data_IF_483453492833
#
_entry.id   IF_483453492833
#
_cell.length_a   1.000
_cell.length_b   1.000
_cell.length_c   1.000
_cell.angle_alpha   90.00
_cell.angle_beta   90.00
_cell.angle_gamma   90.00
#
_symmetry.space_group_name_H-M   'P 1'
#
loop_
_entity.id
_entity.type
_entity.pdbx_description
1 polymer ?
#
# COMPACT_ATOMS: atom_id res chain seq x y z
N UNK A 1 11.54 3.16 9.42
CA UNK A 1 12.52 4.43 8.79
C UNK A 1 13.95 3.91 9.94
N UNK A 2 14.96 3.54 9.37
CA UNK A 2 16.12 3.75 10.52
C UNK A 2 16.96 5.09 9.82
N UNK A 3 16.72 5.89 10.65
CA UNK A 3 17.46 7.40 10.91
C UNK A 3 19.13 7.23 10.87
N UNK A 4 19.14 7.53 9.13
CA UNK A 4 20.67 7.43 8.75
C UNK A 4 21.44 8.39 9.33
N UNK A 5 21.90 8.25 10.71
CA UNK A 5 22.65 9.49 10.99
C UNK A 5 24.02 8.42 11.63
N UNK A 6 25.06 9.21 11.04
CA UNK A 6 26.33 8.52 11.49
C UNK A 6 27.00 8.26 13.15
N UNK A 7 25.85 8.14 13.93
CA UNK A 7 26.38 8.55 15.18
C UNK A 7 26.32 6.55 15.66
N UNK A 8 27.35 6.28 16.60
CA UNK A 8 27.70 5.30 17.25
C UNK A 8 26.51 4.84 17.52
N UNK A 9 25.99 3.65 17.33
CA UNK A 9 24.90 2.77 17.71
C UNK A 9 25.03 2.62 19.34
N UNK A 10 24.21 2.77 20.09
CA UNK A 10 24.63 2.28 21.46
C UNK A 10 24.05 1.00 21.80
N UNK A 11 24.76 0.26 22.40
CA UNK A 11 24.63 -1.19 22.27
C UNK A 11 23.45 -1.85 22.48
N UNK A 12 22.23 -1.20 23.40
CA UNK A 12 21.08 -1.73 22.87
C UNK A 12 20.42 -1.54 21.76
N UNK A 13 21.14 -0.47 20.97
CA UNK A 13 20.26 -0.55 19.82
C UNK A 13 20.83 -1.80 18.76
N UNK A 14 22.18 -1.81 19.15
CA UNK A 14 22.82 -2.68 18.23
C UNK A 14 22.10 -4.02 18.58
N UNK A 15 21.65 -4.39 19.80
CA UNK A 15 21.45 -5.59 20.18
C UNK A 15 19.78 -5.87 19.91
N UNK A 16 19.24 -4.89 19.63
CA UNK A 16 17.86 -4.84 18.39
C UNK A 16 17.60 -5.03 17.20
N UNK A 17 18.77 -4.42 16.72
CA UNK A 17 19.52 -4.74 15.33
C UNK A 17 19.92 -5.61 14.58
N UNK A 18 20.30 -6.56 15.31
CA UNK A 18 20.52 -8.09 15.51
C UNK A 18 19.60 -9.18 15.82
N UNK A 19 18.20 -8.78 16.84
CA UNK A 19 17.40 -9.04 16.54
C UNK A 19 16.65 -9.38 15.24
N UNK A 20 16.55 -8.10 14.85
CA UNK A 20 15.68 -8.07 13.69
C UNK A 20 16.62 -8.91 12.64
N UNK A 21 17.89 -9.61 12.73
CA UNK A 21 18.45 -10.30 11.86
C UNK A 21 18.46 -11.79 11.91
N UNK A 22 17.29 -11.97 12.92
CA UNK A 22 17.44 -13.64 13.56
C UNK A 22 18.33 -13.63 14.44
N UNK A 23 18.89 -13.04 15.08
CA UNK A 23 19.52 -13.28 16.60
C UNK A 23 18.67 -12.97 17.86
N UNK A 24 19.00 -14.54 18.93
CA UNK A 24 17.96 -14.19 20.08
C UNK A 24 18.59 -12.93 20.68
N UNK A 25 17.66 -12.41 21.99
CA UNK A 25 18.39 -11.47 22.91
C UNK A 25 19.17 -12.18 23.79
N UNK A 26 19.86 -13.21 23.95
CA UNK A 26 20.92 -13.55 24.28
C UNK A 26 22.37 -13.93 23.35
N UNK A 27 21.72 -14.34 22.11
CA UNK A 27 22.96 -14.56 21.27
C UNK A 27 23.48 -13.29 21.09
N UNK A 28 22.73 -11.83 20.84
CA UNK A 28 23.35 -10.99 20.78
C UNK A 28 24.36 -10.13 21.68
N UNK A 29 24.01 -10.28 23.02
CA UNK A 29 24.23 -10.13 23.96
C UNK A 29 25.69 -10.72 24.21
N UNK A 30 25.83 -12.44 23.48
CA UNK A 30 27.28 -13.19 23.73
C UNK A 30 28.16 -12.91 22.63
N UNK A 31 27.93 -12.42 21.47
CA UNK A 31 28.28 -12.25 20.21
C UNK A 31 28.88 -10.84 20.57
N UNK A 32 28.59 -9.62 21.23
CA UNK A 32 29.05 -8.17 21.59
C UNK A 32 29.90 -8.75 23.00
N UNK A 33 29.81 -9.81 23.64
CA UNK A 33 31.20 -9.45 24.48
C UNK A 33 32.05 -10.45 24.07
N UNK A 34 32.03 -11.47 22.72
CA UNK A 34 32.70 -11.75 22.25
C UNK A 34 33.63 -11.17 21.61
N UNK A 35 32.75 -9.84 20.84
CA UNK A 35 33.37 -8.96 20.05
C UNK A 35 34.39 -7.87 20.82
N UNK A 36 34.06 -7.69 21.88
CA UNK A 36 35.17 -6.63 22.87
C UNK A 36 36.02 -7.35 23.43
N UNK A 37 36.10 -8.52 23.86
CA UNK A 37 37.29 -9.52 24.81
C UNK A 37 37.66 -10.59 23.75
N UNK A 38 37.75 -10.48 22.61
CA UNK A 38 38.02 -11.20 21.86
C UNK A 38 37.81 -12.92 21.97
N UNK A 39 38.82 -13.17 22.99
CA UNK A 39 38.56 -14.68 23.62
C UNK A 39 38.08 -15.06 24.68
N UNK A 40 37.29 -15.72 24.92
CA UNK A 40 36.53 -15.47 26.05
C UNK A 40 36.05 -17.71 26.57
N UNK A 41 36.03 -17.80 27.98
CA UNK A 41 35.40 -19.10 28.35
C UNK A 41 33.99 -19.29 28.51
N UNK A 42 33.41 -19.76 28.54
CA UNK A 42 31.77 -19.81 28.66
C UNK A 42 31.24 -19.29 29.99
N UNK A 43 32.09 -19.00 31.18
CA UNK A 43 32.21 -18.69 32.40
C UNK A 43 32.45 -17.04 32.27
N UNK A 44 33.14 -16.88 31.86
CA UNK A 44 33.39 -15.02 31.39
C UNK A 44 32.52 -14.89 30.38
N UNK A 45 32.15 -15.57 29.43
CA UNK A 45 31.39 -14.91 29.07
C UNK A 45 29.69 -14.50 29.38
N UNK A 46 29.27 -15.85 30.68
CA UNK A 46 28.40 -15.53 31.65
C UNK A 46 28.34 -14.08 32.41
N UNK A 47 30.06 -14.01 32.68
CA UNK A 47 30.12 -12.72 33.99
C UNK A 47 29.90 -11.58 32.68
N UNK A 48 30.61 -11.63 31.74
CA UNK A 48 30.74 -10.06 30.96
C UNK A 48 29.30 -9.74 30.29
N UNK A 49 28.57 -10.83 29.79
CA UNK A 49 27.46 -10.71 29.32
C UNK A 49 25.98 -10.26 30.30
N UNK A 50 25.86 -11.08 31.27
CA UNK A 50 24.98 -10.66 32.39
C UNK A 50 23.93 -11.78 31.71
N UNK A 51 24.19 -12.34 30.75
CA UNK A 51 23.55 -14.30 30.75
C UNK A 51 24.06 -14.86 31.50
N UNK A 52 22.76 -16.30 31.98
CA UNK A 52 22.98 -17.07 32.78
C UNK A 52 23.67 -18.19 32.10
N UNK A 53 24.88 -18.99 32.61
CA UNK A 53 25.33 -19.82 32.11
C UNK A 53 25.09 -21.23 31.04
N UNK A 54 23.78 -21.41 31.63
CA UNK A 54 22.93 -22.37 30.68
C UNK A 54 22.83 -21.67 29.01
N UNK A 55 22.59 -20.56 29.39
CA UNK A 55 21.97 -19.70 27.97
C UNK A 55 22.99 -18.88 27.47
N UNK A 56 24.12 -19.07 27.66
CA UNK A 56 25.37 -18.80 26.92
C UNK A 56 25.43 -19.91 26.44
N UNK A 57 25.74 -21.24 26.84
CA UNK A 57 25.94 -22.21 26.47
C UNK A 57 25.24 -22.99 25.17
N UNK A 58 23.82 -22.30 25.20
CA UNK A 58 22.71 -22.57 24.44
C UNK A 58 23.36 -21.29 22.70
N UNK A 59 23.77 -20.08 23.87
CA UNK A 59 23.88 -18.99 22.26
C UNK A 59 25.01 -19.37 21.84
N UNK A 60 25.97 -20.09 22.06
CA UNK A 60 27.69 -20.31 21.74
C UNK A 60 27.15 -21.65 20.79
N UNK A 61 26.18 -22.78 20.56
CA UNK A 61 25.71 -23.45 20.17
C UNK A 61 25.00 -22.99 18.72
N UNK A 62 24.08 -21.87 18.76
CA UNK A 62 23.58 -21.36 17.82
C UNK A 62 24.22 -20.79 16.92
N UNK A 63 25.86 -19.82 17.85
CA UNK A 63 26.54 -19.39 16.89
C UNK A 63 27.52 -19.79 16.34
N UNK A 64 27.91 -21.07 16.96
CA UNK A 64 28.67 -22.01 16.31
C UNK A 64 28.03 -22.94 14.99
N UNK A 65 26.71 -23.47 14.95
CA UNK A 65 26.43 -23.57 13.85
C UNK A 65 26.04 -22.70 12.67
N UNK A 66 25.96 -21.36 12.86
CA UNK A 66 26.07 -20.27 11.80
C UNK A 66 27.36 -19.81 11.46
N UNK A 67 28.50 -20.70 11.83
CA UNK A 67 29.72 -20.37 11.53
C UNK A 67 30.24 -18.72 12.15
N UNK A 68 29.37 -18.07 12.91
CA UNK A 68 29.39 -16.53 13.74
C UNK A 68 31.13 -16.45 14.49
N UNK A 69 30.95 -18.31 15.09
CA UNK A 69 31.82 -17.98 16.24
C UNK A 69 32.78 -19.38 16.18
N UNK A 70 34.26 -19.42 16.35
CA UNK A 70 35.05 -20.75 16.73
C UNK A 70 35.44 -20.98 17.53
N UNK A 71 35.52 -22.07 18.31
CA UNK A 71 35.88 -22.66 19.57
C UNK A 71 37.52 -22.86 19.20
N UNK A 72 38.28 -22.40 20.15
CA UNK A 72 39.75 -22.31 19.79
C UNK A 72 40.57 -24.05 20.57
N UNK A 73 41.56 -24.10 19.55
CA UNK A 73 41.93 -25.81 20.07
C UNK A 73 42.88 -25.73 21.54
N UNK A 74 42.51 -25.24 22.39
CA UNK A 74 43.26 -25.22 23.63
C UNK A 74 43.17 -26.57 24.51
N UNK A 75 44.56 -26.86 24.97
CA UNK A 75 44.50 -27.67 25.78
C UNK A 75 43.77 -27.86 27.34
N UNK A 76 43.53 -26.70 27.95
CA UNK A 76 42.91 -26.29 29.17
C UNK A 76 41.15 -25.61 28.81
N UNK A 77 40.28 -26.44 28.50
CA UNK A 77 39.14 -25.65 28.41
C UNK A 77 38.87 -25.08 26.94
N UNK A 78 37.12 -24.94 26.77
CA UNK A 78 36.32 -24.10 25.64
C UNK A 78 36.82 -22.77 25.33
N UNK A 79 37.54 -22.42 24.64
CA UNK A 79 37.41 -20.70 24.40
C UNK A 79 36.87 -20.41 23.12
N UNK A 80 35.77 -19.19 23.36
CA UNK A 80 35.13 -19.01 21.79
C UNK A 80 35.59 -17.68 21.33
N UNK A 81 36.12 -17.80 20.08
CA UNK A 81 36.04 -16.46 19.31
C UNK A 81 34.84 -15.37 18.42
N UNK A 82 35.27 -14.17 17.90
CA UNK A 82 34.36 -14.07 16.55
C UNK A 82 34.61 -14.53 15.56
N UNK A 83 34.25 -14.74 14.39
CA UNK A 83 35.43 -14.82 13.64
C UNK A 83 35.27 -13.34 12.58
N UNK A 84 35.67 -12.57 11.64
CA UNK A 84 35.96 -11.32 11.60
C UNK A 84 34.50 -10.87 11.39
N UNK A 85 33.90 -9.89 11.95
CA UNK A 85 32.66 -9.11 11.93
C UNK A 85 32.16 -9.18 10.49
N UNK A 86 33.03 -8.70 9.73
CA UNK A 86 32.55 -8.62 7.99
C UNK A 86 32.10 -9.88 7.58
N UNK A 87 32.90 -10.74 7.60
CA UNK A 87 32.39 -12.14 7.20
C UNK A 87 30.79 -12.50 7.37
N UNK A 88 30.50 -12.11 8.95
CA UNK A 88 29.32 -12.60 9.11
C UNK A 88 28.49 -11.74 9.31
N UNK A 89 28.72 -10.68 8.77
CA UNK A 89 27.37 -9.46 8.18
C UNK A 89 27.29 -9.41 6.43
N UNK A 90 28.07 -10.17 6.05
CA UNK A 90 28.57 -10.64 4.47
C UNK A 90 27.42 -11.98 4.42
N UNK A 91 27.92 -12.97 5.31
CA UNK A 91 27.22 -14.28 5.13
C UNK A 91 25.35 -13.82 5.20
N UNK A 92 25.06 -13.18 6.24
CA UNK A 92 23.66 -12.29 6.68
C UNK A 92 23.12 -11.92 5.23
N UNK A 93 23.88 -11.11 4.29
CA UNK A 93 23.53 -10.08 3.34
C UNK A 93 23.26 -10.72 1.92
N UNK A 94 23.57 -11.94 2.23
CA UNK A 94 24.39 -13.22 0.93
C UNK A 94 23.01 -14.20 1.31
N UNK A 95 22.36 -14.80 2.44
CA UNK A 95 21.33 -15.15 2.90
C UNK A 95 19.82 -14.97 2.49
N UNK A 96 20.12 -13.03 2.83
CA UNK A 96 18.67 -12.49 2.31
C UNK A 96 18.53 -12.27 1.07
N UNK A 97 19.43 -12.03 0.03
CA UNK A 97 19.62 -11.76 -1.41
C UNK A 97 18.66 -13.35 -2.18
N UNK A 98 19.45 -14.52 -1.57
CA UNK A 98 18.96 -15.96 -1.68
C UNK A 98 17.81 -15.95 -1.32
N UNK A 99 16.98 -15.80 -0.34
CA UNK A 99 15.87 -15.49 -0.32
C UNK A 99 14.57 -14.62 -1.08
N UNK A 100 15.25 -13.22 -1.04
CA UNK A 100 14.77 -12.58 -2.72
C UNK A 100 14.61 -12.93 -3.61
N UNK A 101 15.31 -14.39 -4.03
CA UNK A 101 15.69 -14.88 -5.50
C UNK A 101 14.64 -15.82 -5.22
N UNK A 102 13.94 -16.61 -3.91
CA UNK A 102 13.35 -17.70 -3.63
C UNK A 102 12.22 -17.25 -4.03
N UNK A 103 11.56 -15.73 -3.37
CA UNK A 103 10.07 -15.46 -3.38
C UNK A 103 9.89 -14.83 -4.95
N UNK A 104 10.45 -14.69 -6.01
CA UNK A 104 10.54 -14.02 -7.27
C UNK A 104 10.42 -15.62 -7.75
N UNK A 105 10.79 -16.68 -7.39
CA UNK A 105 10.84 -18.06 -8.34
C UNK A 105 9.39 -18.54 -8.25
N UNK A 106 9.06 -18.48 -6.53
CA UNK A 106 7.73 -18.71 -6.04
C UNK A 106 6.64 -17.69 -6.85
N UNK A 107 6.50 -16.68 -6.50
CA UNK A 107 5.90 -15.44 -6.96
C UNK A 107 5.32 -16.23 -8.71
N UNK A 108 6.66 -16.39 -10.11
CA UNK A 108 6.52 -16.94 -11.18
C UNK A 108 5.57 -17.89 -11.21
N UNK A 109 5.91 -18.84 -10.23
CA UNK A 109 5.71 -20.52 -10.23
C UNK A 109 4.30 -20.42 -9.73
N UNK A 110 3.92 -20.04 -8.96
CA UNK A 110 2.60 -19.92 -8.07
C UNK A 110 1.72 -19.12 -9.04
N UNK A 111 1.78 -18.41 -9.66
CA UNK A 111 1.02 -17.03 -10.31
C UNK A 111 0.56 -17.96 -11.81
N UNK A 112 1.53 -19.38 -12.19
CA UNK A 112 1.48 -19.80 -13.41
C UNK A 112 0.55 -21.42 -12.93
N UNK A 113 0.42 -21.61 -11.71
CA UNK A 113 -0.59 -22.78 -10.76
C UNK A 113 -1.78 -22.47 -10.35
N UNK A 114 -2.10 -21.23 -9.99
CA UNK A 114 -3.02 -20.32 -10.36
C UNK A 114 -4.07 -20.65 -11.63
N UNK A 115 -4.53 -21.36 -11.76
CA UNK A 115 -5.66 -22.23 -12.92
C UNK A 115 -6.23 -21.07 -13.70
N UNK A 116 -5.38 -20.39 -14.98
CA UNK A 116 -5.99 -19.99 -15.98
C UNK A 116 -7.23 -20.92 -16.77
N UNK A 117 -7.93 -21.32 -16.20
CA UNK A 117 -8.98 -22.25 -17.19
C UNK A 117 -10.03 -21.68 -16.00
N UNK A 118 -10.83 -20.82 -16.22
CA UNK A 118 -12.27 -20.63 -16.28
C UNK A 118 -12.44 -19.67 -16.85
N UNK A 119 -13.79 -19.15 -17.92
CA UNK A 119 -14.28 -18.05 -17.88
C UNK A 119 -14.45 -16.97 -16.48
N UNK A 120 -13.61 -16.63 -16.23
CA UNK A 120 -13.50 -16.58 -14.58
C UNK A 120 -15.51 -15.74 -14.05
N UNK A 121 -15.64 -16.99 -13.48
CA UNK A 121 -17.12 -16.49 -13.11
C UNK A 121 -17.32 -15.12 -12.92
N UNK A 122 -18.23 -14.24 -13.23
CA UNK A 122 -18.53 -13.27 -12.50
C UNK A 122 -18.93 -13.39 -10.74
N UNK A 123 -18.19 -12.86 -10.19
CA UNK A 123 -18.33 -13.04 -8.42
C UNK A 123 -18.64 -11.78 -8.25
N UNK A 124 -19.32 -11.65 -7.07
CA UNK A 124 -20.27 -10.52 -5.76
C UNK A 124 -19.87 -10.86 -5.11
N UNK A 125 -19.18 -9.89 -4.28
CA UNK A 125 -18.59 -9.58 -2.87
C UNK A 125 -19.36 -8.78 -2.32
N UNK A 126 -18.83 -9.10 -0.62
CA UNK A 126 -19.23 -7.69 0.04
C UNK A 126 -18.45 -7.18 0.55
N UNK A 127 -18.11 -5.82 0.78
CA UNK A 127 -17.19 -4.87 1.34
C UNK A 127 -17.49 -4.17 2.47
N UNK A 128 -17.02 -4.10 3.60
CA UNK A 128 -16.95 -3.86 5.01
C UNK A 128 -15.85 -2.57 5.31
N UNK A 129 -15.19 -2.36 4.66
CA UNK A 129 -13.78 -1.43 5.04
C UNK A 129 -14.16 -0.71 4.16
N UNK A 130 -13.12 1.18 4.56
CA UNK A 130 -12.55 1.76 3.82
C UNK A 130 -11.34 1.60 3.47
N UNK A 131 -10.59 1.11 3.82
CA UNK A 131 -9.14 0.49 2.72
C UNK A 131 -9.67 -0.04 2.00
N UNK A 132 -10.09 -1.49 2.29
CA UNK A 132 -10.63 -2.42 0.96
C UNK A 132 -11.49 -1.39 -0.13
N UNK A 133 -12.40 -0.60 0.47
CA UNK A 133 -13.13 0.14 -0.67
C UNK A 133 -12.10 0.96 -1.40
N UNK A 134 -11.26 1.51 -0.61
CA UNK A 134 -10.35 2.50 -1.62
C UNK A 134 -9.46 2.02 -2.43
N UNK A 135 -8.56 0.76 -1.95
CA UNK A 135 -8.10 -0.30 -2.94
C UNK A 135 -9.00 -0.87 -3.90
N UNK A 136 -9.75 -1.19 -3.53
CA UNK A 136 -11.07 -1.78 -4.74
C UNK A 136 -11.31 -0.87 -6.09
N UNK A 137 -11.57 0.47 -5.27
CA UNK A 137 -11.08 1.75 -6.50
C UNK A 137 -10.51 1.89 -7.30
N UNK A 138 -8.86 1.87 -6.71
CA UNK A 138 -7.63 1.94 -7.26
C UNK A 138 -7.93 0.71 -8.20
N UNK A 139 -7.64 -0.60 -8.00
CA UNK A 139 -8.18 -1.50 -8.74
C UNK A 139 -8.91 -1.64 -9.97
N UNK A 140 -10.12 -1.28 -10.24
CA UNK A 140 -11.09 -0.78 -11.17
C UNK A 140 -10.31 0.04 -11.43
N UNK A 141 -10.08 1.31 -11.42
CA UNK A 141 -9.45 2.27 -12.22
C UNK A 141 -7.99 1.54 -13.02
N UNK A 142 -7.36 1.26 -12.40
CA UNK A 142 -6.15 0.45 -13.21
C UNK A 142 -6.82 -0.28 -14.10
N UNK A 143 -7.60 -1.12 -14.15
CA UNK A 143 -7.87 -2.50 -14.97
C UNK A 143 -8.77 -1.51 -15.79
N UNK A 144 -9.74 -0.65 -16.28
CA UNK A 144 -10.59 -0.42 -16.84
C UNK A 144 -10.07 0.00 -18.15
N UNK A 145 -10.46 -0.62 -19.18
CA UNK A 145 -9.67 -0.44 -20.80
C UNK A 145 -10.92 0.50 -21.86
N UNK A 146 -12.01 0.08 -21.38
CA UNK A 146 -13.24 1.23 -22.55
C UNK A 146 -13.31 1.91 -21.85
N UNK A 147 -14.62 2.15 -20.54
CA UNK A 147 -15.16 2.83 -19.86
C UNK A 147 -15.14 2.83 -18.38
N UNK A 148 -15.21 3.97 -17.81
CA UNK A 148 -15.06 4.04 -16.23
C UNK A 148 -15.98 5.23 -15.87
N UNK A 149 -16.84 5.07 -15.73
CA UNK A 149 -18.33 5.68 -14.68
C UNK A 149 -18.03 5.84 -13.39
N UNK A 150 -17.87 7.07 -12.70
CA UNK A 150 -17.50 6.88 -11.30
C UNK A 150 -18.73 8.75 -10.42
N UNK A 151 -19.74 7.67 -10.14
CA UNK A 151 -20.40 8.71 -8.86
C UNK A 151 -19.34 8.68 -7.44
N UNK A 152 -18.44 9.74 -7.38
CA UNK A 152 -17.33 10.04 -6.45
C UNK A 152 -18.34 10.82 -4.98
N UNK A 153 -18.44 9.66 -3.67
CA UNK A 153 -18.61 10.29 -2.50
C UNK A 153 -18.39 11.18 -1.98
N UNK A 154 -19.13 12.12 -1.30
CA UNK A 154 -18.06 13.30 -0.50
C UNK A 154 -17.08 12.91 0.68
N UNK A 155 -17.16 11.62 0.76
CA UNK A 155 -16.52 11.14 1.81
C UNK A 155 -15.05 10.61 0.95
N UNK A 156 -14.95 10.39 0.06
CA UNK A 156 -13.94 10.16 -1.10
C UNK A 156 -12.93 11.04 -0.94
N UNK A 157 -14.06 12.66 -1.38
CA UNK A 157 -12.80 13.54 -1.76
C UNK A 157 -12.56 14.43 -0.32
N UNK A 158 -12.91 13.86 1.43
CA UNK A 158 -12.31 14.53 2.13
C UNK A 158 -11.05 13.77 2.65
N UNK A 159 -10.38 14.93 3.75
CA UNK A 159 -8.56 14.42 4.13
C UNK A 159 -9.18 13.00 4.96
N UNK A 160 -9.98 12.78 5.48
CA UNK A 160 -10.23 11.53 6.33
C UNK A 160 -10.08 9.88 5.49
N UNK A 161 -10.37 10.00 4.00
CA UNK A 161 -9.92 8.70 3.44
C UNK A 161 -8.80 9.35 2.49
N UNK A 162 -8.20 10.30 2.88
CA UNK A 162 -6.45 10.69 2.27
C UNK A 162 -6.92 11.31 1.36
N UNK A 163 -8.16 12.33 0.62
CA UNK A 163 -8.28 13.93 0.25
C UNK A 163 -8.80 13.10 -1.46
N UNK A 164 -9.43 14.06 -2.06
CA UNK A 164 -9.20 14.32 -3.47
C UNK A 164 -8.42 13.99 -4.21
N UNK A 165 -7.04 14.15 -3.75
CA UNK A 165 -6.08 14.37 -4.50
C UNK A 165 -5.28 13.16 -5.13
N UNK A 166 -5.69 11.45 -4.03
CA UNK A 166 -5.22 10.49 -4.79
C UNK A 166 -6.25 10.06 -5.76
N UNK A 167 -7.78 10.51 -5.76
CA UNK A 167 -8.52 9.87 -6.60
C UNK A 167 -8.23 10.47 -8.00
N UNK A 168 -8.54 11.82 -7.98
CA UNK A 168 -8.25 12.37 -9.14
C UNK A 168 -6.86 12.21 -9.87
N UNK A 169 -5.56 11.94 -9.58
CA UNK A 169 -4.67 11.54 -10.04
C UNK A 169 -4.24 10.32 -10.38
N UNK A 170 -5.01 9.26 -10.24
CA UNK A 170 -5.56 8.09 -10.53
C UNK A 170 -6.61 8.08 -11.56
N UNK A 171 -7.46 9.14 -11.81
CA UNK A 171 -8.42 9.25 -13.03
C UNK A 171 -7.40 9.84 -14.25
N UNK A 172 -6.53 10.95 -14.12
CA UNK A 172 -5.66 11.38 -14.61
C UNK A 172 -4.60 11.03 -15.24
N UNK A 173 -4.33 9.83 -14.67
CA UNK A 173 -3.12 9.12 -15.24
C UNK A 173 -3.95 8.15 -16.07
N UNK A 174 -4.97 7.42 -15.82
CA UNK A 174 -5.35 6.36 -16.01
C UNK A 174 -5.63 6.72 -17.88
N UNK A 175 -6.55 8.41 -17.42
CA UNK A 175 -6.91 8.78 -18.82
C UNK A 175 -5.85 9.49 -19.72
N UNK A 176 -5.39 9.89 -19.31
CA UNK A 176 -4.06 10.00 -19.93
C UNK A 176 -3.01 8.88 -20.58
N UNK A 177 -2.90 7.46 -19.82
CA UNK A 177 -2.54 6.41 -20.95
C UNK A 177 -3.41 6.07 -21.78
N UNK A 178 -4.43 6.34 -21.25
CA UNK A 178 -5.52 5.86 -22.57
C UNK A 178 -6.54 6.82 -23.30
N UNK A 179 -6.15 7.80 -23.50
CA UNK A 179 -7.24 8.73 -23.91
C UNK A 179 -8.74 8.17 -24.58
N UNK A 180 -8.50 7.38 -25.26
CA UNK A 180 -9.92 6.93 -26.00
C UNK A 180 -11.23 6.20 -25.26
N UNK A 181 -10.33 5.86 -24.34
CA UNK A 181 -11.26 5.09 -23.00
C UNK A 181 -12.53 6.22 -22.78
N UNK A 182 -13.40 5.99 -22.03
CA UNK A 182 -14.86 7.11 -21.98
C UNK A 182 -14.33 7.42 -20.23
N UNK A 183 -14.30 8.49 -20.19
CA UNK A 183 -13.79 8.66 -18.43
C UNK A 183 -15.26 9.51 -18.04
N UNK A 184 -16.47 9.33 -17.08
CA UNK A 184 -17.63 10.26 -16.59
C UNK A 184 -17.63 9.76 -15.24
N UNK A 185 -17.21 11.40 -14.63
CA UNK A 185 -17.70 11.63 -13.15
C UNK A 185 -18.74 12.10 -12.79
N UNK A 186 -18.77 12.25 -11.79
CA UNK A 186 -20.14 12.62 -11.02
C UNK A 186 -19.53 12.95 -9.60
N UNK A 187 -19.40 14.05 -9.20
CA UNK A 187 -19.03 14.29 -7.76
C UNK A 187 -19.41 16.17 -7.26
N UNK A 188 -19.58 15.93 -5.74
CA UNK A 188 -19.98 17.35 -5.37
C UNK A 188 -18.32 17.95 -5.59
N UNK A 189 -18.83 19.56 -5.79
CA UNK A 189 -17.59 20.48 -6.26
C UNK A 189 -17.88 21.50 -4.85
N UNK A 190 -16.88 21.68 -4.91
CA UNK A 190 -16.15 23.13 -3.55
C UNK A 190 -14.99 23.91 -4.22
N UNK A 191 -14.41 24.80 -4.12
CA UNK A 191 -13.71 25.76 -4.79
C UNK A 191 -12.30 25.09 -4.94
N UNK A 192 -11.74 24.42 -3.99
CA UNK A 192 -10.00 23.73 -4.18
C UNK A 192 -10.25 22.59 -5.08
N UNK A 193 -11.39 22.03 -5.40
CA UNK A 193 -11.01 21.31 -7.00
C UNK A 193 -11.08 22.09 -8.22
N UNK A 194 -11.64 23.50 -8.02
CA UNK A 194 -11.31 23.97 -8.76
C UNK A 194 -10.39 23.78 -10.63
N UNK A 195 -9.06 23.76 -9.64
CA UNK A 195 -8.07 23.55 -10.20
C UNK A 195 -7.94 21.92 -11.31
N UNK A 196 -7.96 21.07 -10.22
CA UNK A 196 -7.71 19.88 -10.60
C UNK A 196 -9.22 19.56 -11.80
N UNK A 197 -10.25 19.90 -11.80
CA UNK A 197 -11.50 19.79 -12.34
C UNK A 197 -10.83 20.44 -14.05
N UNK A 198 -10.31 22.04 -13.76
CA UNK A 198 -10.24 21.66 -15.36
C UNK A 198 -8.66 21.16 -16.03
N UNK A 199 -7.68 20.58 -15.05
CA UNK A 199 -6.83 19.71 -15.71
C UNK A 199 -7.59 18.18 -16.19
N UNK A 200 -8.65 17.84 -15.70
CA UNK A 200 -9.44 16.57 -16.19
C UNK A 200 -10.39 17.19 -17.25
N UNK A 201 -11.35 18.02 -17.39
CA UNK A 201 -11.69 18.24 -18.38
C UNK A 201 -10.58 18.81 -20.28
N UNK A 202 -9.43 19.40 -19.88
CA UNK A 202 -8.80 19.61 -20.77
C UNK A 202 -8.34 18.15 -21.34
N UNK A 203 -8.18 17.22 -20.34
CA UNK A 203 -7.78 15.74 -21.05
C UNK A 203 -8.84 14.93 -21.61
N UNK A 204 -10.39 15.34 -21.74
CA UNK A 204 -11.58 15.17 -22.05
C UNK A 204 -12.49 14.23 -20.90
N UNK A 205 -11.84 14.27 -19.79
CA UNK A 205 -12.96 13.85 -18.82
C UNK A 205 -14.29 14.30 -18.63
N UNK A 206 -15.24 13.51 -19.01
CA UNK A 206 -16.67 14.20 -18.93
C UNK A 206 -16.93 14.54 -17.54
N UNK A 207 -17.57 15.46 -16.64
CA UNK A 207 -17.79 15.81 -15.28
C UNK A 207 -18.62 16.63 -15.15
N UNK A 208 -19.71 16.01 -14.10
CA UNK A 208 -21.16 16.54 -13.30
C UNK A 208 -21.14 16.77 -12.64
N UNK A 209 -21.57 17.78 -12.07
CA UNK A 209 -21.63 18.29 -10.68
C UNK A 209 -23.52 18.21 -10.11
N UNK A 210 -23.17 17.16 -8.68
CA UNK A 210 -24.13 16.88 -8.29
C UNK A 210 -25.10 18.25 -7.45
N UNK A 211 -25.69 18.46 -8.15
CA UNK A 211 -26.73 19.14 -7.38
C UNK A 211 -27.40 19.08 -6.55
N UNK A 212 -27.71 20.73 -5.50
CA UNK A 212 -28.30 20.39 -4.34
C UNK A 212 -27.49 20.01 -2.82
N UNK A 213 -28.14 19.96 -1.81
CA UNK A 213 -27.77 18.87 -0.85
C UNK A 213 -28.23 17.96 0.39
N UNK A 214 -29.06 17.27 -1.12
CA UNK A 214 -29.39 16.06 -0.70
C UNK A 214 -28.04 14.92 -0.45
N UNK A 215 -28.32 14.19 0.82
CA UNK A 215 -27.57 13.12 1.05
C UNK A 215 -27.06 12.38 -0.59
N UNK A 216 -26.16 12.01 -0.62
CA UNK A 216 -25.93 10.63 -1.83
C UNK A 216 -26.55 9.68 -1.56
N UNK A 217 -27.40 8.98 -1.90
CA UNK A 217 -27.37 7.37 -1.04
C UNK A 217 -26.28 6.37 -1.24
N UNK A 218 -25.29 6.89 -2.09
CA UNK A 218 -24.79 5.49 -2.69
C UNK A 218 -23.32 6.21 -3.95
N UNK A 219 -22.08 5.45 -3.49
CA UNK A 219 -21.57 5.38 -4.76
C UNK A 219 -21.23 4.50 -5.37
N UNK A 220 -20.86 4.84 -6.62
CA UNK A 220 -20.91 3.74 -7.73
C UNK A 220 -19.89 4.28 -8.87
N UNK A 221 -18.61 3.13 -8.96
CA UNK A 221 -18.02 2.89 -9.54
C UNK A 221 -17.90 1.68 -10.78
N UNK A 222 -17.88 1.90 -12.03
CA UNK A 222 -17.91 0.83 -13.08
C UNK A 222 -17.13 1.08 -13.58
N UNK A 223 -16.20 -0.13 -13.87
CA UNK A 223 -14.83 -0.33 -14.89
C UNK A 223 -15.26 -1.14 -16.02
N UNK A 224 -15.55 -0.96 -17.00
CA UNK A 224 -16.20 -1.85 -18.02
C UNK A 224 -17.77 -2.80 -17.83
N UNK A 225 -16.73 -4.54 -17.26
CA UNK A 225 -18.02 -5.18 -16.91
C UNK A 225 -17.90 -5.25 -15.10
N UNK A 226 -16.95 -4.78 -14.56
CA UNK A 226 -17.25 -4.32 -12.93
C UNK A 226 -17.45 -3.50 -12.33
N UNK A 227 -17.78 -3.73 -11.33
CA UNK A 227 -17.88 -1.79 -10.45
C UNK A 227 -17.77 -2.52 -9.06
N UNK A 228 -17.82 -1.47 -8.10
CA UNK A 228 -18.42 -1.40 -6.26
C UNK A 228 -19.10 -0.43 -6.59
N UNK A 229 -20.35 -0.63 -5.73
CA UNK A 229 -21.77 0.21 -5.09
C UNK A 229 -21.26 0.47 -3.58
N UNK A 230 -20.98 1.22 -3.73
CA UNK A 230 -20.34 1.80 -1.97
C UNK A 230 -22.12 2.19 -1.37
N UNK A 231 -22.88 2.01 -0.13
CA UNK A 231 -24.16 2.44 0.41
C UNK A 231 -23.72 3.42 1.47
N UNK A 232 -24.46 4.11 1.62
CA UNK A 232 -24.35 5.41 2.72
C UNK A 232 -24.27 4.45 4.74
N UNK A 233 -23.63 3.75 5.37
CA UNK A 233 -23.35 3.36 6.25
C UNK A 233 -24.46 4.82 7.19
N UNK A 234 -23.89 5.25 7.69
CA UNK A 234 -23.54 6.24 8.91
C UNK A 234 -24.30 8.31 8.21
N UNK A 235 -25.35 8.64 8.72
CA UNK A 235 -25.50 10.06 8.76
C UNK A 235 -25.12 11.04 9.51
N UNK A 236 -23.80 11.09 9.87
CA UNK A 236 -23.66 12.20 11.21
C UNK A 236 -23.09 13.48 9.95
N UNK A 237 -22.65 14.03 10.81
CA UNK A 237 -22.04 15.72 10.14
C UNK A 237 -21.36 15.36 8.66
N UNK A 238 -20.55 14.43 8.91
CA UNK A 238 -20.35 13.76 7.45
C UNK A 238 -20.95 12.53 7.32
N UNK A 239 -21.25 11.90 5.77
CA UNK A 239 -21.57 10.89 5.50
C UNK A 239 -20.93 9.70 5.26
N UNK A 240 -20.24 8.64 5.83
CA UNK A 240 -20.33 7.76 5.98
C UNK A 240 -20.62 6.39 4.62
N UNK A 241 -19.49 5.68 4.30
CA UNK A 241 -20.10 5.25 2.98
C UNK A 241 -18.66 3.64 3.34
N UNK A 242 -19.02 3.27 4.04
CA UNK A 242 -18.51 1.78 4.50
C UNK A 242 -18.25 0.92 3.81
N UNK A 243 -19.86 0.47 3.63
CA UNK A 243 -20.36 -0.88 3.14
C UNK A 243 -20.58 -0.57 1.87
N UNK A 244 -20.57 -1.85 1.06
CA UNK A 244 -21.15 -2.44 -0.25
C UNK A 244 -20.98 -3.34 -1.46
N UNK A 245 -20.99 -3.65 -2.48
CA UNK A 245 -20.93 -4.63 -3.00
C UNK A 245 -19.77 -4.07 -4.27
N UNK A 246 -19.01 -5.47 -4.62
CA UNK A 246 -18.43 -5.56 -5.24
C UNK A 246 -18.31 -6.61 -6.66
N UNK A 247 -18.72 -6.48 -8.25
CA UNK A 247 -18.56 -7.63 -9.13
C UNK A 247 -17.04 -7.10 -9.52
N UNK A 248 -16.57 -8.29 -9.77
CA UNK A 248 -15.52 -8.87 -10.42
C UNK A 248 -15.73 -9.97 -11.94
N UNK A 249 -14.87 -9.64 -12.89
CA UNK A 249 -15.01 -10.70 -13.75
C UNK A 249 -16.78 -10.70 -14.31
N UNK A 250 -17.34 -9.80 -14.55
CA UNK A 250 -18.89 -9.49 -14.96
C UNK A 250 -19.07 -9.58 -16.20
N UNK A 251 -20.57 -9.90 -16.67
CA UNK A 251 -20.62 -9.72 -17.76
C UNK A 251 -21.34 -8.70 -17.79
N UNK A 252 -21.23 -7.82 -19.47
CA UNK A 252 -22.15 -7.03 -19.74
C UNK A 252 -23.88 -6.88 -19.04
N UNK A 253 -24.14 -8.04 -19.55
CA UNK A 253 -25.23 -8.21 -19.03
C UNK A 253 -25.81 -7.84 -17.45
N UNK A 254 -25.04 -7.98 -16.75
CA UNK A 254 -24.94 -8.18 -15.27
C UNK A 254 -24.58 -6.20 -14.99
N UNK A 255 -24.14 -5.98 -15.75
CA UNK A 255 -23.53 -4.46 -15.48
C UNK A 255 -24.83 -3.36 -16.14
N UNK A 256 -25.37 -3.68 -17.01
CA UNK A 256 -26.54 -3.11 -17.97
C UNK A 256 -27.38 -2.12 -16.88
N UNK A 257 -27.52 -2.57 -15.82
CA UNK A 257 -28.53 -2.12 -14.84
C UNK A 257 -27.66 -1.08 -13.95
N UNK A 258 -26.89 -1.00 -13.78
CA UNK A 258 -26.13 -0.07 -12.99
C UNK A 258 -25.72 0.94 -13.69
N UNK A 259 -25.31 0.59 -15.33
CA UNK A 259 -25.04 1.69 -16.28
C UNK A 259 -26.41 2.79 -16.23
N UNK A 260 -27.39 1.70 -16.07
CA UNK A 260 -28.47 2.64 -16.42
C UNK A 260 -28.92 3.62 -15.17
N UNK A 261 -28.88 2.70 -13.84
CA UNK A 261 -28.92 3.46 -12.94
C UNK A 261 -27.96 4.82 -12.48
N UNK A 262 -26.66 4.40 -13.22
CA UNK A 262 -25.39 5.38 -13.06
C UNK A 262 -26.03 6.79 -14.18
N UNK A 263 -26.54 6.70 -15.42
CA UNK A 263 -27.33 7.55 -16.23
C UNK A 263 -28.53 8.15 -15.65
N UNK A 264 -29.31 7.74 -15.30
CA UNK A 264 -30.53 8.04 -14.61
C UNK A 264 -29.83 9.05 -13.25
N UNK A 265 -28.80 8.60 -12.68
CA UNK A 265 -28.69 9.45 -11.38
C UNK A 265 -27.95 11.12 -12.16
N UNK A 266 -26.94 10.84 -12.92
CA UNK A 266 -26.65 12.46 -13.61
C UNK A 266 -27.46 13.24 -14.49
N UNK A 267 -28.49 12.36 -15.09
CA UNK A 267 -29.75 13.05 -15.90
C UNK A 267 -30.88 13.87 -14.48
N UNK A 268 -31.04 13.05 -13.06
CA UNK A 268 -31.87 13.45 -12.57
C UNK A 268 -31.26 14.67 -11.01
N UNK A 269 -29.47 14.25 -10.91
CA UNK A 269 -29.72 14.83 -9.59
C UNK A 269 -28.05 15.70 -10.07
N UNK A 270 -27.58 15.79 -11.72
CA UNK A 270 -26.25 16.61 -12.00
C UNK A 270 -26.95 17.19 -13.06
N UNK A 271 -25.49 18.22 -13.11
CA UNK A 271 -25.05 19.40 -14.04
C UNK A 271 -23.65 19.10 -15.12
N UNK A 272 -23.73 19.35 -16.36
CA UNK A 272 -22.15 18.96 -17.12
C UNK A 272 -21.65 20.21 -16.75
N UNK A 273 -20.42 20.08 -16.42
CA UNK A 273 -19.52 20.90 -16.25
C UNK A 273 -18.68 21.35 -17.19
N UNK A 274 -18.53 22.56 -18.21
CA UNK A 274 -17.58 23.07 -18.95
C UNK A 274 -17.01 23.87 -18.81
N UNK A 275 -16.31 24.43 -19.41
CA UNK A 275 -14.94 25.20 -19.75
C UNK A 275 -15.43 26.66 -20.41
N UNK A 276 -15.83 27.86 -19.33
CA UNK A 276 -15.84 28.55 -20.39
C UNK A 276 -14.58 29.96 -20.04
N UNK A 277 -14.32 30.20 -21.16
CA UNK A 277 -13.43 31.56 -21.47
C UNK A 277 -13.78 32.82 -20.93
N UNK A 278 -13.14 33.11 -19.84
CA UNK A 278 -13.69 35.05 -19.18
C UNK A 278 -13.41 36.02 -20.39
N UNK A 279 -14.34 36.10 -21.55
CA UNK A 279 -14.06 37.32 -22.22
C UNK A 279 -13.69 38.86 -21.12
N UNK A 280 -12.88 39.33 -21.68
CA UNK A 280 -12.05 40.40 -20.94
C UNK A 280 -12.95 41.69 -20.99
N UNK A 281 -13.61 42.07 -20.56
CA UNK A 281 -13.98 43.69 -20.86
C UNK A 281 -13.16 44.64 -20.47
N UNK A 282 -13.21 44.60 -22.05
CA UNK A 282 -12.29 46.25 -22.79
C UNK A 282 -13.24 47.40 -21.89
N UNK A 283 -12.50 47.83 -21.17
CA UNK A 283 -12.79 49.08 -20.53
C UNK A 283 -12.60 50.04 -21.81
N UNK A 284 -13.13 50.99 -22.70
CA UNK A 284 -13.63 51.87 -23.33
C UNK A 284 -13.80 52.68 -22.46
N UNK A 285 -12.62 54.03 -22.42
CA UNK A 285 -12.38 55.05 -21.99
C UNK A 285 -13.10 55.82 -22.89
N UNK A 286 -14.34 56.26 -22.49
CA UNK A 286 -15.01 57.46 -23.19
C UNK A 286 -14.25 58.97 -23.42
N UNK A 287 -13.32 59.39 -24.27
CA UNK A 287 -12.74 60.76 -24.01
C UNK A 287 -14.04 62.20 -24.16
#
# INVERSE_FOLDING_TARGET
MIDRDSGKLTEPKIEKVLQSLGFTKNDSKVLLTLCKYKVLSPAEIARHSGVDRARVYDSLNRLMEREYIQKEPVKRGANYQVIPIERIFKSIRDEYKAKIEDTLILEDTISKLEVDEEETEPRVWSINSKDKIRTKIKDLVEDAEDRLLFIITPDLLMEELGGYEWILKELWNKKFANPDMELIIALKFFDDLKDEIKKLLKIGVKIHYIVGDNIIPFGLLIGDNDFILTTLDQVQDAPEYTSGLWLEHGRKRQIMGYVHLFKHFLSSECREVGLTTKKKETIEKSA
#
